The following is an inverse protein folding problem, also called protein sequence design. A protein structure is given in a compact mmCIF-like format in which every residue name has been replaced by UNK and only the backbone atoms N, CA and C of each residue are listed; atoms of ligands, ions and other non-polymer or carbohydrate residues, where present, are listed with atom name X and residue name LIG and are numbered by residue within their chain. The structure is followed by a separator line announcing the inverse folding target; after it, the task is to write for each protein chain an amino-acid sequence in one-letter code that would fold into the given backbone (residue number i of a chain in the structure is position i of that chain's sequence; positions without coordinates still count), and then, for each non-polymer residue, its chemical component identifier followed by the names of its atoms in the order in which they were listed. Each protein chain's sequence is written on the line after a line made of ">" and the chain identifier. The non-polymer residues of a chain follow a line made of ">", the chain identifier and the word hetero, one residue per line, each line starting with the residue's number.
data_IF_515264278730
#
_entry.id   IF_515264278730
#
_cell.length_a   1.000
_cell.length_b   1.000
_cell.length_c   1.000
_cell.angle_alpha   90.00
_cell.angle_beta   90.00
_cell.angle_gamma   90.00
#
_symmetry.space_group_name_H-M   'P 1'
#
loop_
_entity.id
_entity.type
_entity.pdbx_description
1 polymer ?
#
# COMPACT_ATOMS: atom_id res chain seq x y z
N UNK A 1 6.60 -4.43 -17.14
CA UNK A 1 5.14 -3.80 -16.68
C UNK A 1 4.41 -4.80 -16.96
N UNK A 2 3.37 -5.59 -15.84
CA UNK A 2 2.45 -6.41 -16.04
C UNK A 2 1.06 -5.65 -15.93
N UNK A 3 0.56 -5.37 -16.31
CA UNK A 3 -0.88 -4.66 -15.90
C UNK A 3 -2.77 -5.93 -15.43
N UNK A 4 -2.79 -5.83 -14.46
CA UNK A 4 -3.98 -6.85 -14.55
C UNK A 4 -4.99 -6.13 -15.06
N UNK A 5 -5.86 -6.54 -15.40
CA UNK A 5 -7.20 -6.52 -16.12
C UNK A 5 -8.07 -5.84 -14.91
N UNK A 6 -8.92 -5.16 -15.58
CA UNK A 6 -10.20 -4.37 -14.45
C UNK A 6 -11.41 -5.05 -13.96
N UNK A 7 -11.54 -5.32 -13.09
CA UNK A 7 -13.12 -5.50 -12.25
C UNK A 7 -13.75 -5.50 -12.95
N UNK A 8 -14.97 -5.97 -13.00
CA UNK A 8 -16.19 -6.35 -14.06
C UNK A 8 -17.28 -6.77 -12.49
N UNK A 9 -18.31 -6.11 -12.68
CA UNK A 9 -19.36 -6.85 -12.26
C UNK A 9 -19.59 -8.24 -12.20
N UNK A 10 -19.78 -8.85 -11.45
CA UNK A 10 -20.22 -10.71 -11.48
C UNK A 10 -18.86 -11.31 -11.62
N UNK A 11 -17.38 -10.41 -11.60
CA UNK A 11 -16.35 -10.97 -11.32
C UNK A 11 -16.26 -11.55 -9.85
N UNK A 12 -15.40 -12.78 -9.26
CA UNK A 12 -15.46 -13.29 -8.40
C UNK A 12 -14.00 -12.49 -8.08
N UNK A 13 -13.63 -12.41 -6.82
CA UNK A 13 -12.22 -11.94 -5.89
C UNK A 13 -12.21 -12.59 -5.05
N UNK A 14 -11.01 -13.12 -4.52
CA UNK A 14 -10.37 -13.76 -3.00
C UNK A 14 -10.09 -12.90 -2.46
N UNK A 15 -10.68 -13.06 -1.27
CA UNK A 15 -10.73 -12.18 0.48
C UNK A 15 -9.33 -13.76 1.34
N UNK A 16 -8.54 -13.07 1.56
CA UNK A 16 -7.40 -13.57 2.09
C UNK A 16 -6.83 -12.63 3.48
N UNK A 17 -5.90 -13.49 4.26
CA UNK A 17 -5.55 -12.56 5.80
C UNK A 17 -3.79 -13.21 5.89
N UNK A 18 -3.55 -12.21 5.15
CA UNK A 18 -1.64 -12.85 5.14
C UNK A 18 -0.96 -12.72 6.26
N UNK A 19 -1.91 -11.48 7.24
CA UNK A 19 -1.14 -11.43 8.18
C UNK A 19 -1.79 -11.40 9.52
N UNK A 20 -2.53 -10.50 10.07
CA UNK A 20 -3.16 -11.13 11.45
C UNK A 20 -4.88 -11.52 11.06
N UNK A 21 -5.14 -11.81 12.41
CA UNK A 21 -6.54 -12.81 12.13
C UNK A 21 -7.50 -10.84 12.68
N UNK A 22 -8.29 -11.65 12.46
CA UNK A 22 -9.87 -10.92 13.13
C UNK A 22 -10.94 -11.43 13.10
N UNK A 23 -12.22 -10.62 13.81
CA UNK A 23 -12.88 -11.30 13.91
C UNK A 23 -13.99 -11.64 13.13
N UNK A 24 -15.02 -13.09 12.76
CA UNK A 24 -16.19 -12.83 11.66
C UNK A 24 -16.64 -12.02 11.44
N UNK A 25 -17.43 -11.50 12.30
CA UNK A 25 -18.09 -10.46 11.85
C UNK A 25 -17.46 -9.66 11.06
N UNK A 26 -16.22 -9.63 11.27
CA UNK A 26 -15.56 -8.12 10.40
C UNK A 26 -15.21 -8.85 8.83
N UNK A 27 -15.19 -10.13 9.41
CA UNK A 27 -14.89 -11.03 7.52
C UNK A 27 -16.13 -11.23 6.85
N UNK A 28 -17.73 -10.67 7.33
CA UNK A 28 -19.13 -10.89 7.12
C UNK A 28 -19.07 -9.94 6.35
N UNK A 29 -18.98 -8.15 7.28
CA UNK A 29 -18.77 -7.63 7.04
C UNK A 29 -18.08 -7.01 5.35
N UNK A 30 -16.64 -7.23 5.21
CA UNK A 30 -16.17 -7.35 4.19
C UNK A 30 -16.91 -8.11 3.22
N UNK A 31 -17.00 -9.14 3.00
CA UNK A 31 -17.74 -10.09 1.95
C UNK A 31 -19.34 -8.87 1.64
N UNK A 32 -20.00 -8.66 1.97
CA UNK A 32 -21.18 -8.24 1.98
C UNK A 32 -20.89 -6.87 1.39
N UNK A 33 -20.12 -5.66 1.80
CA UNK A 33 -19.23 -4.56 1.17
C UNK A 33 -18.97 -4.95 -0.37
N UNK A 34 -18.02 -5.93 -0.67
CA UNK A 34 -17.09 -6.29 -1.83
C UNK A 34 -18.43 -6.89 -2.88
N UNK A 35 -19.34 -7.68 -2.25
CA UNK A 35 -20.92 -7.92 -3.16
C UNK A 35 -21.55 -6.54 -3.58
N UNK A 36 -21.91 -5.17 -1.97
CA UNK A 36 -22.85 -3.89 -3.13
C UNK A 36 -21.76 -3.59 -3.83
N UNK A 37 -20.29 -3.77 -4.19
CA UNK A 37 -20.14 -3.76 -5.12
C UNK A 37 -20.30 -4.16 -6.67
N UNK A 38 -20.76 -5.40 -6.09
CA UNK A 38 -21.28 -6.16 -7.36
C UNK A 38 -20.23 -7.29 -7.88
N UNK A 39 -19.24 -7.80 -7.09
CA UNK A 39 -18.32 -9.03 -7.02
C UNK A 39 -19.11 -9.80 -6.48
N UNK A 40 -18.64 -11.28 -6.81
CA UNK A 40 -18.42 -12.35 -5.86
C UNK A 40 -17.27 -12.78 -4.81
N UNK A 41 -17.44 -13.38 -3.89
CA UNK A 41 -16.33 -13.44 -2.77
C UNK A 41 -16.03 -14.94 -2.64
N UNK A 42 -15.19 -15.33 -2.78
CA UNK A 42 -14.04 -16.57 -2.57
C UNK A 42 -13.36 -16.13 -1.36
N UNK A 43 -13.87 -16.76 -0.21
CA UNK A 43 -13.26 -16.80 1.44
C UNK A 43 -12.10 -17.37 1.50
N UNK A 44 -11.22 -16.90 1.43
CA UNK A 44 -10.23 -17.71 1.97
C UNK A 44 -10.00 -18.32 3.12
N UNK A 45 -9.51 -19.82 3.58
CA UNK A 45 -9.24 -20.61 4.82
C UNK A 45 -8.70 -19.32 5.69
N UNK A 46 -7.60 -18.60 5.69
CA UNK A 46 -6.67 -17.66 6.84
C UNK A 46 -7.76 -16.57 6.95
N UNK A 47 -8.81 -16.22 6.18
CA UNK A 47 -9.87 -15.53 6.70
C UNK A 47 -10.79 -15.96 8.26
N UNK A 48 -10.58 -17.31 8.48
CA UNK A 48 -11.36 -17.95 9.60
C UNK A 48 -10.15 -18.46 11.01
N UNK A 49 -8.87 -18.28 10.38
CA UNK A 49 -7.45 -19.56 11.35
C UNK A 49 -7.32 -18.09 11.96
N UNK A 50 -7.09 -18.86 13.10
CA UNK A 50 -5.67 -18.17 13.85
C UNK A 50 -4.58 -18.95 14.49
N UNK A 51 -3.27 -19.02 14.30
CA UNK A 51 -2.16 -19.03 15.18
C UNK A 51 -1.57 -17.93 15.70
N UNK A 52 -1.65 -17.31 17.14
CA UNK A 52 -0.96 -16.98 18.26
C UNK A 52 -1.56 -15.11 17.19
N UNK A 53 -0.85 -14.26 17.11
CA UNK A 53 -0.98 -13.25 16.35
C UNK A 53 -1.10 -13.13 14.70
N UNK A 54 -1.35 -14.34 14.28
CA UNK A 54 -1.27 -14.83 12.59
C UNK A 54 -2.67 -15.07 12.59
N UNK A 55 -3.34 -14.99 10.88
CA UNK A 55 -4.07 -15.72 10.67
C UNK A 55 -3.77 -17.21 10.19
N UNK A 56 -3.21 -17.97 10.84
CA UNK A 56 -2.87 -19.22 10.63
C UNK A 56 -1.34 -19.29 10.44
N UNK A 57 -0.90 -20.77 10.04
CA UNK A 57 0.49 -21.03 10.30
C UNK A 57 0.97 -20.59 8.68
N UNK A 58 1.94 -20.20 8.69
CA UNK A 58 2.85 -19.81 7.36
C UNK A 58 2.38 -20.32 6.32
N UNK A 59 2.66 -21.94 6.56
CA UNK A 59 2.26 -22.58 5.10
C UNK A 59 0.90 -22.48 4.64
N UNK A 60 -0.48 -22.53 5.42
CA UNK A 60 -1.40 -22.43 5.11
C UNK A 60 -1.66 -20.93 4.10
N UNK A 61 -0.95 -18.89 4.98
CA UNK A 61 -0.93 -18.34 4.64
C UNK A 61 -0.23 -18.01 3.31
N UNK A 62 0.61 -18.68 2.61
CA UNK A 62 1.30 -18.30 1.66
C UNK A 62 1.16 -19.40 0.95
N UNK A 63 0.52 -20.63 1.11
CA UNK A 63 -0.14 -21.32 -0.12
C UNK A 63 -1.65 -21.09 0.06
N UNK A 64 -1.95 -20.14 0.56
CA UNK A 64 -3.66 -19.49 -0.02
C UNK A 64 -3.16 -18.24 -0.94
N UNK A 65 -2.61 -17.71 -0.94
CA UNK A 65 -1.91 -16.60 -1.97
C UNK A 65 -1.66 -17.61 -3.18
N UNK A 66 -0.77 -18.54 -3.18
CA UNK A 66 -0.11 -19.11 -4.20
C UNK A 66 -1.37 -19.61 -5.11
N UNK A 67 -2.48 -20.14 -4.30
CA UNK A 67 -3.43 -20.90 -5.00
C UNK A 67 -4.46 -20.09 -5.97
N UNK A 68 -5.01 -18.85 -4.95
CA UNK A 68 -5.25 -17.66 -5.33
C UNK A 68 -4.87 -17.01 -6.55
N UNK A 69 -3.88 -16.69 -6.78
CA UNK A 69 -2.98 -16.53 -7.81
C UNK A 69 -2.73 -17.84 -8.76
N UNK A 70 -2.99 -18.51 -8.26
CA UNK A 70 -3.28 -19.85 -9.35
C UNK A 70 -4.91 -20.10 -9.85
N UNK A 71 -6.03 -19.75 -9.45
CA UNK A 71 -7.28 -19.94 -9.89
C UNK A 71 -7.54 -18.84 -10.60
N UNK A 72 -8.02 -19.64 -12.14
CA UNK A 72 -8.23 -18.98 -13.18
C UNK A 72 -9.73 -18.21 -12.97
N UNK A 73 -10.23 -18.52 -12.09
CA UNK A 73 -11.67 -17.97 -11.70
C UNK A 73 -11.85 -16.93 -11.03
N UNK A 74 -10.68 -16.37 -10.17
CA UNK A 74 -10.41 -15.38 -10.01
C UNK A 74 -10.03 -13.84 -10.44
N UNK A 75 -10.32 -12.93 -10.13
CA UNK A 75 -10.03 -12.00 -10.94
C UNK A 75 -9.29 -10.83 -10.22
N UNK A 76 -9.19 -10.64 -9.00
CA UNK A 76 -8.59 -9.85 -7.92
C UNK A 76 -8.50 -10.94 -6.76
N UNK A 77 -7.40 -10.25 -5.73
CA UNK A 77 -7.24 -10.59 -4.63
C UNK A 77 -6.86 -9.67 -3.63
N UNK A 78 -8.02 -9.59 -2.48
CA UNK A 78 -8.64 -8.82 -1.45
C UNK A 78 -8.03 -8.77 -0.22
N UNK A 79 -6.69 -8.67 0.18
CA UNK A 79 -6.43 -8.35 1.53
C UNK A 79 -7.50 -8.22 2.65
N UNK A 80 -7.90 -8.78 3.71
CA UNK A 80 -9.08 -8.71 4.57
C UNK A 80 -8.14 -7.78 5.44
N UNK A 81 -6.68 -7.53 5.94
CA UNK A 81 -6.72 -6.73 6.98
C UNK A 81 -4.97 -6.90 6.82
N UNK A 82 -3.85 -5.88 7.30
CA UNK A 82 -3.02 -5.80 8.32
C UNK A 82 -2.33 -6.25 9.30
N UNK A 83 -1.32 -5.83 9.73
CA UNK A 83 -1.26 -6.58 11.20
C UNK A 83 0.26 -6.42 11.28
N UNK A 84 0.93 -7.86 11.31
CA UNK A 84 1.89 -8.38 11.22
C UNK A 84 2.18 -10.10 10.60
N UNK A 85 2.98 -10.23 9.69
CA UNK A 85 3.48 -11.99 9.66
C UNK A 85 3.74 -11.96 7.77
N UNK A 86 3.11 -10.83 7.29
CA UNK A 86 3.69 -10.94 5.88
C UNK A 86 4.79 -10.83 5.14
N UNK A 87 6.09 -10.58 5.97
CA UNK A 87 7.72 -10.79 5.47
C UNK A 87 7.97 -12.28 5.46
N UNK A 88 7.44 -13.03 6.59
CA UNK A 88 7.71 -14.46 6.59
C UNK A 88 7.31 -15.34 5.74
N UNK A 89 6.80 -14.97 4.73
CA UNK A 89 6.20 -15.34 3.87
C UNK A 89 6.74 -15.38 2.23
N UNK A 90 7.43 -14.10 1.92
CA UNK A 90 7.79 -13.96 1.17
C UNK A 90 9.25 -14.43 -0.14
N UNK A 91 9.80 -15.19 1.11
CA UNK A 91 10.63 -16.75 0.00
C UNK A 91 9.97 -17.79 -0.26
N UNK A 92 8.53 -17.92 0.14
CA UNK A 92 7.86 -19.26 -0.51
C UNK A 92 6.92 -19.27 -1.05
N UNK A 93 6.56 -17.42 -1.43
CA UNK A 93 5.45 -17.13 -2.71
C UNK A 93 6.15 -17.53 -3.96
N UNK A 94 5.28 -18.09 -4.59
CA UNK A 94 5.75 -18.36 -5.91
C UNK A 94 5.50 -17.24 -7.29
N UNK A 95 6.28 -16.57 -7.39
CA UNK A 95 6.32 -15.49 -8.20
C UNK A 95 6.32 -15.86 -9.70
N UNK A 96 6.62 -17.01 -9.95
CA UNK A 96 6.28 -17.51 -11.41
C UNK A 96 4.90 -17.61 -11.46
N UNK A 97 3.69 -18.06 -10.73
CA UNK A 97 2.35 -18.52 -11.00
C UNK A 97 1.80 -17.03 -11.41
N UNK A 98 2.34 -16.13 -10.04
CA UNK A 98 1.84 -14.20 -10.07
C UNK A 98 2.20 -13.75 -11.75
N UNK A 99 3.62 -13.89 -12.21
CA UNK A 99 3.56 -13.69 -13.27
C UNK A 99 2.93 -13.67 -14.55
N UNK A 100 2.14 -15.47 -14.50
CA UNK A 100 1.43 -15.76 -15.47
C UNK A 100 0.06 -15.74 -15.21
N UNK A 101 -0.32 -15.19 -13.87
CA UNK A 101 -1.84 -15.09 -14.13
C UNK A 101 -1.71 -13.30 -13.04
N UNK A 102 -1.51 -12.28 -13.70
CA UNK A 102 -1.84 -10.86 -13.48
C UNK A 102 -3.23 -10.79 -12.97
N UNK A 103 -3.10 -10.61 -11.57
CA UNK A 103 -4.88 -10.18 -11.07
C UNK A 103 -4.46 -8.99 -10.31
N UNK A 104 -5.67 -8.50 -9.97
CA UNK A 104 -5.88 -6.76 -8.72
C UNK A 104 -5.22 -8.04 -7.89
N UNK A 105 -4.39 -7.21 -6.92
CA UNK A 105 -3.88 -7.93 -5.47
C UNK A 105 -3.94 -6.25 -4.84
N UNK A 106 -4.86 -6.12 -3.75
CA UNK A 106 -5.08 -4.87 -3.09
C UNK A 106 -4.92 -5.41 -1.42
N UNK A 107 -4.19 -4.48 -0.66
CA UNK A 107 -3.99 -3.94 0.59
C UNK A 107 -2.99 -3.26 0.89
N UNK A 108 -2.29 -3.17 2.15
CA UNK A 108 -1.65 -1.84 2.86
C UNK A 108 -0.88 -2.33 4.06
N UNK A 109 -0.05 -1.75 4.41
CA UNK A 109 0.49 -2.22 5.76
C UNK A 109 1.36 -2.96 6.16
N UNK A 110 0.94 -4.33 6.70
CA UNK A 110 1.86 -5.12 6.76
C UNK A 110 2.08 -5.96 5.46
N UNK A 111 1.08 -5.94 4.49
CA UNK A 111 1.09 -6.33 2.92
C UNK A 111 2.22 -5.66 2.10
N UNK A 112 2.74 -4.66 2.57
CA UNK A 112 4.03 -3.36 1.66
C UNK A 112 4.48 -4.39 1.41
N UNK A 113 5.39 -5.40 2.13
CA UNK A 113 6.23 -6.41 1.91
C UNK A 113 6.00 -7.08 0.70
N UNK A 114 4.71 -7.39 0.55
CA UNK A 114 4.19 -8.65 -0.61
C UNK A 114 4.00 -7.28 -2.00
N UNK A 115 3.71 -6.68 -1.88
CA UNK A 115 3.46 -5.45 -3.00
C UNK A 115 4.72 -5.10 -3.42
N UNK A 116 5.98 -5.21 -2.85
CA UNK A 116 7.63 -5.15 -3.23
C UNK A 116 8.12 -6.01 -3.44
N UNK A 117 7.78 -7.11 -3.21
CA UNK A 117 8.11 -8.24 -3.72
C UNK A 117 7.92 -9.17 -4.85
N UNK A 118 5.99 -8.56 -4.94
CA UNK A 118 5.47 -8.95 -6.29
C UNK A 118 5.85 -8.18 -7.60
N UNK A 119 6.16 -7.07 -7.24
CA UNK A 119 6.72 -5.66 -8.26
C UNK A 119 8.25 -6.05 -8.54
N UNK A 120 9.02 -6.28 -7.90
CA UNK A 120 10.23 -6.58 -8.03
C UNK A 120 10.78 -7.60 -8.74
N UNK A 121 9.76 -8.64 -8.35
CA UNK A 121 10.03 -10.21 -9.34
C UNK A 121 9.37 -10.53 -10.34
N UNK A 122 8.19 -9.80 -10.58
CA UNK A 122 7.14 -9.66 -11.82
C UNK A 122 6.94 -8.42 -12.74
N UNK A 123 7.49 -7.40 -12.35
CA UNK A 123 6.55 -6.34 -12.35
C UNK A 123 5.11 -6.09 -12.55
N UNK A 124 4.59 -6.73 -11.57
CA UNK A 124 3.06 -6.31 -11.99
C UNK A 124 3.10 -5.51 -11.21
N UNK A 125 1.58 -4.51 -11.60
CA UNK A 125 1.35 -3.13 -10.37
C UNK A 125 -0.22 -3.90 -10.00
N UNK A 126 0.30 -3.55 -8.50
CA UNK A 126 -0.70 -3.80 -7.54
C UNK A 126 -1.10 -2.76 -6.35
N UNK A 127 -2.09 -2.46 -5.68
CA UNK A 127 -3.03 -1.69 -4.78
C UNK A 127 -2.77 -1.28 -3.70
N UNK A 128 -2.13 -0.74 -3.03
CA UNK A 128 -1.80 0.19 -2.14
C UNK A 128 -3.27 0.80 -1.64
N UNK A 129 -4.10 0.15 -0.91
CA UNK A 129 -5.24 0.96 0.08
C UNK A 129 -6.39 0.42 0.97
N UNK A 130 -7.24 1.02 0.92
CA UNK A 130 -8.37 -0.45 1.69
C UNK A 130 -8.71 -1.46 1.53
N UNK A 131 -8.49 -2.19 2.99
CA UNK A 131 -8.95 -3.67 3.02
C UNK A 131 -9.81 -3.99 3.50
N UNK A 132 -10.48 -5.26 3.36
CA UNK A 132 -11.37 -5.88 3.29
C UNK A 132 -12.44 -5.53 5.05
N UNK A 133 -11.84 -5.77 6.19
CA UNK A 133 -11.84 -5.35 6.66
C UNK A 133 -12.12 -3.87 7.81
N UNK A 134 -11.77 -2.98 7.21
CA UNK A 134 -11.39 -1.85 7.07
C UNK A 134 -13.05 -0.84 5.95
N UNK A 135 -13.44 -1.66 4.95
CA UNK A 135 -14.42 -1.19 4.15
C UNK A 135 -15.86 -1.75 4.70
N UNK A 136 -15.75 -2.87 5.49
CA UNK A 136 -16.58 -3.51 5.94
C UNK A 136 -17.08 -3.05 7.07
N UNK A 137 -16.47 -1.73 7.76
CA UNK A 137 -17.01 -1.03 8.85
C UNK A 137 -18.11 0.56 7.99
N UNK A 138 -17.80 1.52 8.99
CA UNK A 138 -18.82 2.89 8.62
C UNK A 138 -17.12 4.00 8.19
N UNK A 139 -16.59 3.85 6.86
CA UNK A 139 -15.88 3.86 6.07
C UNK A 139 -16.23 5.22 4.98
N UNK A 140 -15.36 6.26 5.28
CA UNK A 140 -15.89 7.10 4.16
C UNK A 140 -16.40 6.86 2.40
N UNK A 141 -17.33 7.65 1.72
CA UNK A 141 -17.59 7.09 0.72
C UNK A 141 -16.75 7.61 -0.12
N UNK A 142 -15.61 8.78 -0.17
CA UNK A 142 -14.32 8.97 -0.79
C UNK A 142 -13.73 7.83 -1.35
N UNK A 143 -13.41 7.19 0.30
CA UNK A 143 -12.67 5.64 -0.35
C UNK A 143 -13.20 4.73 -1.22
N UNK A 144 -14.59 4.55 -0.47
CA UNK A 144 -15.44 3.36 -1.19
C UNK A 144 -15.30 3.41 -2.66
N UNK A 145 -15.92 5.31 -3.22
CA UNK A 145 -15.71 5.32 -4.16
C UNK A 145 -14.63 5.38 -4.81
N UNK A 146 -13.12 5.90 -4.67
CA UNK A 146 -12.22 5.93 -5.22
C UNK A 146 -11.46 4.23 -5.39
N UNK A 147 -11.87 3.51 -4.37
CA UNK A 147 -11.75 2.43 -4.56
C UNK A 147 -12.09 1.55 -5.63
N UNK A 148 -13.43 1.51 -6.70
CA UNK A 148 -14.28 1.39 -7.25
C UNK A 148 -13.95 1.66 -8.49
N UNK A 149 -13.59 3.08 -8.44
CA UNK A 149 -13.11 3.58 -9.78
C UNK A 149 -11.82 3.35 -10.19
N UNK A 150 -10.98 2.89 -9.23
CA UNK A 150 -9.60 2.72 -10.13
C UNK A 150 -9.74 1.22 -9.95
N UNK A 151 -10.12 0.14 -9.33
CA UNK A 151 -9.84 -1.04 -9.61
C UNK A 151 -11.22 -1.67 -10.70
N UNK A 152 -12.14 -0.98 -11.12
CA UNK A 152 -12.92 -1.52 -12.04
C UNK A 152 -12.46 -0.38 -13.30
N UNK A 153 -11.27 0.52 -13.08
CA UNK A 153 -10.57 1.30 -14.45
C UNK A 153 -11.82 2.35 -15.16
N UNK A 154 -12.59 2.87 -14.27
CA UNK A 154 -13.18 4.03 -14.39
C UNK A 154 -12.56 5.11 -14.44
N UNK A 155 -11.17 4.92 -13.19
CA UNK A 155 -10.15 6.16 -13.37
C UNK A 155 -9.10 6.09 -13.94
N UNK A 156 -9.15 6.86 -14.86
CA UNK A 156 -7.76 6.61 -16.28
C UNK A 156 -6.35 7.44 -15.51
N UNK A 157 -5.96 7.85 -16.30
CA UNK A 157 -5.00 8.64 -16.17
C UNK A 157 -5.42 10.22 -15.68
N UNK A 158 -4.57 10.68 -15.02
CA UNK A 158 -5.12 12.07 -14.53
C UNK A 158 -4.70 12.29 -13.09
N UNK A 159 -4.71 13.71 -12.64
CA UNK A 159 -4.72 14.16 -11.24
C UNK A 159 -5.13 13.14 -10.01
N UNK A 160 -4.47 13.40 -8.98
CA UNK A 160 -4.94 12.27 -7.76
C UNK A 160 -5.25 13.83 -7.19
N UNK A 161 -6.38 13.17 -6.19
CA UNK A 161 -7.24 14.29 -5.77
C UNK A 161 -8.15 13.81 -4.15
N UNK A 162 -7.17 14.62 -2.95
CA UNK A 162 -7.31 14.34 -1.89
C UNK A 162 -8.98 14.51 -1.71
N UNK A 163 -9.30 14.06 -0.77
CA UNK A 163 -10.84 14.33 -0.24
C UNK A 163 -11.37 15.98 -0.28
N UNK A 164 -12.47 16.60 -0.70
CA UNK A 164 -13.02 17.92 -0.38
C UNK A 164 -12.12 18.68 0.74
N UNK A 165 -11.47 19.80 0.89
CA UNK A 165 -11.52 20.51 1.81
C UNK A 165 -10.17 19.99 2.21
N UNK A 166 -9.00 19.20 1.69
CA UNK A 166 -7.93 18.69 2.11
C UNK A 166 -6.60 18.74 1.03
N UNK A 167 -6.03 19.31 1.37
CA UNK A 167 -4.69 19.34 0.00
C UNK A 167 -3.56 18.95 0.19
N UNK A 168 -3.21 18.47 -1.10
CA UNK A 168 -1.73 17.69 -0.83
C UNK A 168 -1.05 19.16 -0.60
N UNK A 169 0.45 19.13 -0.07
CA UNK A 169 1.48 19.93 0.16
C UNK A 169 2.43 19.91 -0.77
N UNK A 170 3.20 20.82 -1.02
CA UNK A 170 4.40 20.70 -1.83
C UNK A 170 5.19 20.84 -0.43
N UNK A 171 6.22 20.18 -0.20
CA UNK A 171 7.50 20.30 0.55
C UNK A 171 8.89 20.77 0.63
N UNK A 172 9.15 19.92 -0.79
CA UNK A 172 10.29 20.25 -1.32
C UNK A 172 9.78 20.63 -2.81
N UNK A 173 10.55 21.87 -3.36
CA UNK A 173 10.10 22.32 -5.02
C UNK A 173 10.32 21.19 -5.58
N UNK A 174 10.27 21.74 -7.37
CA UNK A 174 10.55 20.92 -8.43
C UNK A 174 9.68 19.64 -8.56
N UNK A 175 9.95 19.43 -10.16
CA UNK A 175 9.14 18.04 -10.00
C UNK A 175 9.43 16.87 -10.67
N UNK A 176 9.25 15.87 -10.12
CA UNK A 176 9.83 14.23 -10.84
C UNK A 176 8.81 13.39 -10.92
N UNK A 177 9.12 12.67 -12.13
CA UNK A 177 8.73 11.01 -12.37
C UNK A 177 8.89 10.26 -12.60
N UNK A 178 8.42 8.88 -12.46
CA UNK A 178 8.87 7.45 -12.21
C UNK A 178 7.56 6.77 -11.55
N UNK A 179 7.96 5.53 -11.70
CA UNK A 179 6.88 4.67 -11.11
C UNK A 179 6.84 4.64 -9.61
N UNK A 180 5.54 4.60 -8.97
CA UNK A 180 5.53 4.54 -7.63
C UNK A 180 5.41 3.28 -6.71
N UNK A 181 6.44 3.75 -5.80
CA UNK A 181 7.09 2.37 -5.02
C UNK A 181 7.10 2.96 -3.79
N UNK A 182 7.16 2.09 -2.79
CA UNK A 182 6.38 2.28 -1.45
C UNK A 182 5.72 1.25 -0.52
N UNK A 183 5.38 2.68 0.70
CA UNK A 183 3.84 1.99 1.51
C UNK A 183 4.30 2.12 2.97
N UNK A 184 4.19 1.57 3.99
CA UNK A 184 4.63 1.55 5.19
C UNK A 184 5.69 1.23 5.39
N UNK A 185 6.12 2.30 5.98
CA UNK A 185 7.67 2.59 6.54
C UNK A 185 8.46 1.82 7.20
N UNK A 186 7.69 1.42 8.53
CA UNK A 186 8.26 0.09 9.51
C UNK A 186 8.69 -1.18 8.27
N UNK A 187 7.51 -1.65 7.37
CA UNK A 187 7.81 -2.77 6.46
C UNK A 187 8.79 -2.36 5.42
N UNK A 188 8.75 -1.11 5.24
CA UNK A 188 10.25 -1.11 4.39
C UNK A 188 11.38 -1.19 5.11
N UNK A 189 11.41 -0.98 6.18
CA UNK A 189 12.95 -0.62 7.09
C UNK A 189 13.22 -1.87 7.36
N UNK A 190 12.04 -3.12 7.37
CA UNK A 190 12.25 -4.33 8.26
C UNK A 190 12.45 -4.88 7.24
N UNK A 191 12.70 -4.64 5.55
CA UNK A 191 13.04 -5.63 4.55
C UNK A 191 14.80 -5.05 4.11
N UNK A 192 15.06 -4.47 4.58
CA UNK A 192 16.01 -3.54 4.07
C UNK A 192 17.62 -4.97 4.54
N UNK A 193 18.26 -4.60 3.55
CA UNK A 193 19.66 -5.42 3.64
C UNK A 193 18.71 -7.37 3.13
N UNK A 194 17.88 -7.38 2.79
CA UNK A 194 17.14 -8.58 2.05
C UNK A 194 16.91 -8.84 0.68
N UNK A 195 16.65 -10.11 0.00
CA UNK A 195 16.57 -10.12 -1.58
C UNK A 195 15.26 -9.23 -1.55
N UNK A 196 14.36 -8.75 -0.78
CA UNK A 196 13.08 -8.46 -1.23
C UNK A 196 13.35 -6.58 -0.67
N UNK A 197 14.22 -5.97 0.02
CA UNK A 197 14.14 -4.65 -0.33
C UNK A 197 13.57 -3.65 -1.34
N UNK A 198 13.29 -2.72 -0.47
CA UNK A 198 12.89 -1.64 -1.75
C UNK A 198 13.69 -1.64 -2.96
N UNK A 199 13.22 -0.98 -4.05
CA UNK A 199 14.08 -0.39 -5.12
C UNK A 199 13.50 0.94 -5.58
N UNK A 200 14.14 1.98 -5.21
CA UNK A 200 13.86 3.38 -5.44
C UNK A 200 14.74 3.80 -6.48
N UNK A 201 15.64 3.03 -7.34
CA UNK A 201 16.33 4.00 -8.05
C UNK A 201 15.63 4.25 -9.34
N UNK A 202 15.30 5.84 -9.30
CA UNK A 202 14.43 7.04 -10.34
C UNK A 202 12.75 6.51 -10.18
N UNK A 203 12.56 5.95 -9.05
CA UNK A 203 11.15 6.05 -8.40
C UNK A 203 10.34 7.10 -7.65
N UNK A 204 9.31 7.31 -7.52
CA UNK A 204 9.00 8.48 -6.60
C UNK A 204 8.49 7.20 -5.50
N UNK A 205 8.96 7.31 -4.28
CA UNK A 205 9.31 6.90 -2.75
C UNK A 205 8.02 7.17 -2.13
N UNK A 206 6.63 6.60 -1.83
CA UNK A 206 5.60 6.61 -1.24
C UNK A 206 6.03 6.05 0.09
N UNK A 207 6.07 6.27 1.15
CA UNK A 207 5.91 6.57 2.81
C UNK A 207 4.87 6.69 3.33
N UNK A 208 4.15 6.30 4.25
CA UNK A 208 3.22 6.04 5.10
C UNK A 208 3.65 5.30 6.36
N UNK A 209 2.74 5.89 7.53
CA UNK A 209 3.09 5.20 9.19
C UNK A 209 1.74 5.67 9.92
N UNK A 210 2.11 4.32 11.04
CA UNK A 210 1.01 4.54 12.17
C UNK A 210 2.00 3.90 13.50
N UNK A 211 1.13 4.92 14.22
CA UNK A 211 1.82 3.97 15.62
C UNK A 211 3.49 4.33 16.24
N UNK A 212 3.98 4.76 15.30
CA UNK A 212 5.44 5.03 15.70
C UNK A 212 5.81 6.55 16.04
N UNK A 213 6.77 6.49 17.08
CA UNK A 213 7.23 7.66 17.43
C UNK A 213 8.19 8.46 17.05
N UNK A 214 8.27 9.78 16.71
CA UNK A 214 9.55 10.41 16.05
C UNK A 214 10.35 9.97 16.15
N UNK A 215 11.13 9.26 17.06
CA UNK A 215 12.82 9.09 17.29
C UNK A 215 12.69 7.38 16.37
N UNK A 216 11.12 6.81 16.38
CA UNK A 216 11.30 5.41 15.57
C UNK A 216 11.09 5.57 13.96
N UNK A 217 10.50 7.05 13.60
CA UNK A 217 10.45 7.12 12.26
C UNK A 217 11.83 8.10 11.60
N UNK A 218 12.30 8.77 12.71
CA UNK A 218 14.01 9.09 12.29
C UNK A 218 14.84 7.74 12.53
N UNK A 219 14.97 7.27 13.20
CA UNK A 219 15.44 5.83 12.72
C UNK A 219 15.68 5.09 11.63
N UNK A 220 14.31 4.72 11.11
CA UNK A 220 13.70 4.11 10.12
C UNK A 220 14.65 5.22 8.84
N UNK A 221 14.22 6.47 8.53
CA UNK A 221 14.25 6.98 7.54
C UNK A 221 16.01 7.72 7.47
N UNK A 222 16.63 7.07 8.62
CA UNK A 222 17.90 7.53 8.77
C UNK A 222 18.64 6.13 7.88
N UNK A 223 18.15 5.11 8.04
CA UNK A 223 18.19 3.83 7.75
C UNK A 223 18.10 3.68 6.50
N UNK A 224 17.29 4.38 5.79
CA UNK A 224 17.02 4.50 4.55
C UNK A 224 17.86 5.45 3.43
N UNK A 225 18.12 6.69 4.29
CA UNK A 225 18.97 7.55 3.46
C UNK A 225 20.68 6.49 4.00
N UNK A 226 21.13 5.88 4.96
CA UNK A 226 22.34 5.34 4.73
C UNK A 226 22.18 4.55 3.73
N UNK A 227 21.28 3.84 3.49
CA UNK A 227 21.11 2.42 2.62
C UNK A 227 21.10 3.74 0.98
N UNK A 228 20.70 4.43 0.87
CA UNK A 228 21.45 5.44 -0.35
C UNK A 228 19.52 5.33 -0.86
N UNK A 229 18.49 4.92 -0.29
CA UNK A 229 17.17 4.75 -1.03
C UNK A 229 16.52 5.80 -1.11
N UNK A 230 16.83 6.97 -0.27
CA UNK A 230 16.38 8.51 0.02
C UNK A 230 16.95 9.16 -0.97
N UNK A 231 18.03 9.22 -1.34
CA UNK A 231 19.02 9.53 -2.60
C UNK A 231 18.70 9.17 -3.99
N UNK A 232 18.74 7.87 -3.98
CA UNK A 232 18.63 7.35 -5.34
C UNK A 232 17.21 7.54 -6.25
N UNK A 233 16.00 7.53 -5.01
CA UNK A 233 14.80 7.86 -5.67
C UNK A 233 14.57 9.85 -6.33
N UNK A 234 13.17 9.59 -7.71
CA UNK A 234 13.53 10.96 -8.52
C UNK A 234 12.59 11.93 -7.65
N UNK A 235 11.80 11.46 -6.02
CA UNK A 235 10.85 12.78 -5.67
C UNK A 235 10.09 11.49 -4.68
N UNK A 236 9.63 12.17 -3.70
CA UNK A 236 9.02 11.61 -2.42
C UNK A 236 7.66 12.02 -2.40
N UNK A 237 6.96 10.81 -1.89
CA UNK A 237 5.31 11.11 -1.05
C UNK A 237 5.38 11.25 -0.43
N UNK A 238 4.77 11.81 0.85
CA UNK A 238 4.23 11.19 1.82
C UNK A 238 2.80 11.15 2.18
N UNK A 239 2.60 10.00 2.58
CA UNK A 239 1.14 9.64 2.76
C UNK A 239 0.38 10.56 4.50
N UNK A 240 0.08 9.43 4.74
CA UNK A 240 -0.39 9.96 6.04
C UNK A 240 0.26 9.30 7.23
N UNK A 241 0.61 9.63 8.38
CA UNK A 241 1.28 9.46 9.56
C UNK A 241 0.50 9.52 10.89
N UNK A 242 -0.97 8.69 10.51
CA UNK A 242 -0.96 8.51 11.46
C UNK A 242 -0.86 8.00 13.68
N UNK A 243 -1.31 8.97 14.33
CA UNK A 243 -0.65 8.89 15.55
C UNK A 243 1.08 8.43 15.75
N UNK A 244 1.48 9.68 14.78
CA UNK A 244 3.51 9.14 14.76
C UNK A 244 3.36 10.84 15.71
N UNK A 245 2.96 11.19 16.02
CA UNK A 245 3.38 12.35 17.59
C UNK A 245 3.75 11.81 18.72
N UNK A 246 4.32 12.52 19.34
CA UNK A 246 5.08 12.51 20.74
C UNK A 246 4.26 13.28 21.94
N UNK A 247 3.62 12.65 22.86
CA UNK A 247 2.83 13.71 24.31
C UNK A 247 4.18 13.86 25.14
N UNK A 248 5.43 13.69 24.50
CA UNK A 248 6.51 14.52 25.16
C UNK A 248 6.85 16.02 24.90
N UNK A 249 7.26 16.58 25.79
CA UNK A 249 7.49 18.09 25.57
C UNK A 249 8.41 18.36 24.61
N UNK A 250 8.69 19.70 23.85
CA UNK A 250 9.55 19.94 22.59
C UNK A 250 10.73 19.68 22.90
N UNK A 251 11.24 19.59 24.21
CA UNK A 251 12.77 20.05 24.95
C UNK A 251 13.29 18.72 25.09
N UNK A 252 12.27 17.79 25.22
CA UNK A 252 12.23 15.98 25.17
C UNK A 252 12.33 15.00 24.20
N UNK A 253 11.54 15.38 22.85
CA UNK A 253 11.79 15.41 21.54
C UNK A 253 11.77 15.99 20.50
N UNK A 254 11.86 15.72 19.37
CA UNK A 254 11.72 16.33 17.99
C UNK A 254 10.32 15.87 17.77
N UNK A 255 10.09 16.82 17.24
CA UNK A 255 8.02 16.87 16.21
C UNK A 255 8.38 15.96 15.02
N UNK A 256 6.99 15.23 14.36
CA UNK A 256 7.61 14.47 13.06
C UNK A 256 8.00 15.35 11.87
N UNK A 257 7.47 16.76 11.99
CA UNK A 257 7.86 17.75 11.07
C UNK A 257 9.43 17.93 11.26
N UNK A 258 9.70 18.29 12.46
CA UNK A 258 11.37 18.35 12.66
C UNK A 258 11.87 16.81 11.96
N UNK A 259 12.14 16.09 12.22
CA UNK A 259 12.06 14.54 11.65
C UNK A 259 12.41 14.59 10.16
N UNK A 260 11.24 14.96 9.67
CA UNK A 260 10.85 14.81 7.84
C UNK A 260 11.87 15.98 7.57
N UNK A 261 11.96 17.38 7.79
CA UNK A 261 12.69 17.68 7.58
C UNK A 261 14.19 17.96 7.74
N UNK A 262 14.51 17.29 8.97
CA UNK A 262 15.73 17.05 8.94
C UNK A 262 16.46 15.91 8.12
N UNK A 263 16.07 14.38 8.05
CA UNK A 263 16.56 13.49 6.91
C UNK A 263 16.17 13.84 5.75
N UNK A 264 15.05 14.16 5.07
CA UNK A 264 14.84 14.06 3.91
C UNK A 264 15.33 14.61 3.44
N UNK A 265 16.00 14.30 1.64
CA UNK A 265 16.56 15.31 0.73
C UNK A 265 15.87 16.25 0.10
N UNK A 266 16.27 17.50 0.83
CA UNK A 266 16.23 19.19 0.28
C UNK A 266 15.91 19.04 -1.45
N UNK A 267 17.00 18.59 -2.08
CA UNK A 267 16.84 18.75 -3.31
C UNK A 267 15.86 17.58 -4.39
N UNK A 268 15.45 16.95 -3.60
CA UNK A 268 13.93 16.09 -4.26
C UNK A 268 13.00 16.72 -3.85
N UNK A 269 12.45 16.80 -5.05
CA UNK A 269 10.84 16.83 -5.08
C UNK A 269 9.96 15.99 -4.36
N UNK A 270 9.27 16.68 -3.28
CA UNK A 270 8.48 16.32 -2.15
C UNK A 270 7.15 16.77 -2.09
N UNK A 271 6.21 16.15 -2.03
CA UNK A 271 4.75 15.99 -1.66
C UNK A 271 4.68 15.39 -0.27
N UNK A 272 3.63 16.37 0.47
CA UNK A 272 2.66 15.78 1.93
C UNK A 272 1.63 15.87 1.74
N UNK A 273 0.95 15.23 2.53
CA UNK A 273 -0.50 15.18 2.86
C UNK A 273 -1.11 14.46 1.99
N UNK A 274 -0.55 13.34 1.29
CA UNK A 274 -1.48 12.80 0.48
C UNK A 274 -2.28 11.95 1.02
N UNK A 275 -3.66 11.61 1.07
CA UNK A 275 -4.32 10.98 1.92
C UNK A 275 -4.71 9.65 1.56
N UNK A 276 -3.36 8.90 1.79
CA UNK A 276 -3.47 7.43 1.63
C UNK A 276 -2.14 6.72 2.94
N UNK A 277 -2.78 5.79 3.28
CA UNK A 277 -2.46 5.10 4.33
C UNK A 277 -3.40 4.71 5.10
N UNK A 278 -3.11 4.89 6.73
CA UNK A 278 -3.44 4.60 8.01
C UNK A 278 -4.49 6.18 8.37
N UNK A 279 -5.16 6.46 7.28
CA UNK A 279 -6.43 7.10 7.23
C UNK A 279 -7.81 6.83 7.24
N UNK A 280 -8.68 7.57 7.00
CA UNK A 280 -9.91 7.81 6.92
C UNK A 280 -10.31 9.11 6.67
N UNK A 281 -10.51 9.87 5.38
CA UNK A 281 -10.68 8.94 3.46
C UNK A 281 -9.11 8.38 3.25
N UNK A 282 -9.47 7.14 2.49
CA UNK A 282 -8.19 6.72 2.11
C UNK A 282 -8.24 6.57 1.07
N UNK A 283 -7.11 7.17 0.23
CA UNK A 283 -7.13 6.87 -1.57
C UNK A 283 -6.48 5.59 -1.76
N UNK A 284 -6.52 5.33 -2.96
CA UNK A 284 -5.97 3.86 -3.19
C UNK A 284 -5.12 4.22 -4.43
N UNK A 285 -4.33 3.89 -3.61
CA UNK A 285 -2.79 4.20 -4.99
C UNK A 285 -2.47 2.80 -5.76
N UNK A 286 -2.41 3.26 -6.69
CA UNK A 286 -1.94 2.02 -7.69
C UNK A 286 -0.35 2.01 -8.17
N UNK A 287 0.39 0.63 -7.06
CA UNK A 287 1.73 1.14 -6.97
C UNK A 287 2.70 0.24 -8.38
N UNK A 288 3.79 0.51 -9.12
CA UNK A 288 4.80 0.78 -10.30
C UNK A 288 4.03 0.96 -11.29
N UNK A 289 3.39 1.82 -11.54
CA UNK A 289 2.91 3.03 -12.55
C UNK A 289 3.52 3.84 -12.42
N UNK A 290 3.81 5.02 -13.60
CA UNK A 290 4.21 6.05 -13.57
C UNK A 290 3.09 7.29 -13.08
N UNK A 291 3.80 8.19 -12.44
CA UNK A 291 3.38 9.36 -11.71
C UNK A 291 4.59 10.11 -12.34
N UNK A 292 3.94 11.56 -12.06
CA UNK A 292 4.49 12.56 -11.81
C UNK A 292 4.25 13.52 -10.53
N UNK A 293 5.00 13.69 -9.65
CA UNK A 293 4.84 14.82 -8.37
C UNK A 293 5.22 16.09 -9.12
N UNK A 294 4.95 17.27 -8.44
CA UNK A 294 5.19 18.85 -8.30
C UNK A 294 4.95 19.53 -7.36
N UNK A 295 6.25 19.29 -6.54
CA UNK A 295 6.83 19.85 -5.43
C UNK A 295 6.40 21.20 -5.30
N UNK A 296 6.57 22.14 -6.06
CA UNK A 296 6.15 23.64 -6.15
C UNK A 296 4.58 24.04 -5.47
N UNK A 297 3.37 22.94 -6.22
CA UNK A 297 2.37 23.29 -6.09
C UNK A 297 1.41 22.00 -5.62
N UNK A 298 2.07 20.94 -4.91
CA UNK A 298 1.58 19.57 -4.33
C UNK A 298 0.78 18.99 -5.20
N UNK A 299 0.93 18.66 -6.23
CA UNK A 299 0.13 17.95 -6.66
C UNK A 299 0.96 16.32 -6.99
N UNK A 300 -0.06 15.62 -7.10
CA UNK A 300 0.35 13.92 -7.60
C UNK A 300 -0.24 13.59 -8.99
N UNK A 301 0.04 13.10 -10.02
CA UNK A 301 -0.72 12.90 -10.98
C UNK A 301 -0.28 11.46 -11.44
N UNK A 302 -1.42 10.68 -11.47
CA UNK A 302 -0.99 9.39 -12.32
C UNK A 302 -1.35 9.34 -13.81
N UNK A 303 0.45 9.03 -14.46
CA UNK A 303 0.45 9.46 -16.08
C UNK A 303 -0.42 8.36 -17.12
N UNK A 304 -0.83 6.93 -16.95
CA UNK A 304 -1.02 5.94 -17.43
C UNK A 304 -2.11 5.30 -16.42
N UNK A 305 -3.05 4.59 -16.84
CA UNK A 305 -4.27 3.47 -16.43
C UNK A 305 -2.89 2.41 -15.82
N UNK A 306 -3.59 2.21 -14.72
CA UNK A 306 -2.96 1.09 -13.74
C UNK A 306 -3.72 -0.57 -14.13
N UNK A 307 -4.54 0.15 -15.10
CA UNK A 307 -5.51 -1.75 -15.82
C UNK A 307 -5.33 -2.38 -17.07
N UNK A 308 -5.53 -3.13 -17.44
CA UNK A 308 -5.99 -3.36 -19.06
C UNK A 308 -7.54 -3.33 -19.33
#
# INVERSE_FOLDING_TARGET
>A
MLKPRALKKGDIVGLTAPASPTALDNVEKAVKRLEEFGLKVKVGKTCASTYGYLSGTDELRFTEINEMFGDSTLAGIVCLRGGYGTPRLLDKIDYSIIAKNPKIFVGFSDTTGIHGAIQNATGLVTFHGPMGAMMGGDYSEYSLSHWVAMLFGEQGAGPMINPDGEQMIGMYGGKAKGKLCGGNLSLIADLMGTPYEIQTEGKLLFIEEVGEAPYQIDRMLTQLRLAGKLDHCAGIVLGDFANCESDKKRDETLSLEEVLDDILPKNKPTIANVRAGHCDPNMILPLHVEYEIDGDTGTLTLLEKPTE
#
